data_IF_204021684173
#
_entry.id   IF_204021684173
#
_cell.length_a   1.000
_cell.length_b   1.000
_cell.length_c   1.000
_cell.angle_alpha   90.00
_cell.angle_beta   90.00
_cell.angle_gamma   90.00
#
_symmetry.space_group_name_H-M   'P 1'
#
loop_
_entity.id
_entity.type
_entity.pdbx_description
1 polymer ?
#
# COMPACT_ATOMS: atom_id res chain seq x y z
N UNK A 1 17.85 -14.79 -16.97
CA UNK A 1 16.82 -14.43 -16.55
C UNK A 1 17.01 -14.99 -14.69
N UNK A 2 17.34 -14.19 -13.69
CA UNK A 2 17.81 -15.19 -12.61
C UNK A 2 17.00 -14.31 -11.44
N UNK A 3 15.67 -14.92 -11.33
CA UNK A 3 14.60 -14.26 -11.16
C UNK A 3 14.85 -14.41 -9.02
N UNK A 4 14.68 -13.64 -8.62
CA UNK A 4 14.81 -14.11 -7.09
C UNK A 4 13.88 -12.53 -6.11
N UNK A 5 13.27 -13.77 -5.31
CA UNK A 5 12.50 -13.06 -4.03
C UNK A 5 12.95 -12.38 -3.08
N UNK A 6 12.82 -11.17 -2.45
CA UNK A 6 13.41 -10.84 -1.13
C UNK A 6 12.45 -9.99 -0.18
N UNK A 7 12.35 -9.90 1.21
CA UNK A 7 11.56 -9.18 1.99
C UNK A 7 11.85 -7.84 1.58
N UNK A 8 11.13 -7.00 1.44
CA UNK A 8 11.25 -5.80 0.98
C UNK A 8 12.12 -4.69 2.26
N UNK A 9 13.25 -4.05 1.67
CA UNK A 9 13.69 -3.50 2.25
C UNK A 9 13.81 -1.76 2.44
N UNK A 10 12.30 -1.08 2.91
CA UNK A 10 12.14 0.25 2.46
C UNK A 10 13.41 1.03 2.98
N UNK A 11 14.51 0.99 4.13
CA UNK A 11 15.72 1.77 4.22
C UNK A 11 16.22 1.70 3.31
N UNK A 12 17.08 0.42 2.60
CA UNK A 12 18.01 0.55 1.46
C UNK A 12 18.00 0.72 0.56
N UNK A 13 16.65 0.05 -0.23
CA UNK A 13 16.09 -0.06 -1.56
C UNK A 13 15.03 1.50 -1.92
N UNK A 14 15.11 2.50 -1.19
CA UNK A 14 14.08 3.59 -1.62
C UNK A 14 14.68 4.00 -3.51
N UNK A 15 16.04 4.30 -3.30
CA UNK A 15 16.13 4.55 -5.28
C UNK A 15 15.83 3.72 -6.04
N UNK A 16 15.78 2.57 -5.51
CA UNK A 16 15.69 1.44 -6.42
C UNK A 16 13.82 1.24 -7.00
N UNK A 17 13.67 1.47 -5.88
CA UNK A 17 11.36 1.85 -5.73
C UNK A 17 11.57 2.88 -6.55
N UNK A 18 12.08 4.21 -6.32
CA UNK A 18 11.59 5.05 -7.23
C UNK A 18 11.90 4.91 -8.92
N UNK A 19 13.28 4.35 -9.25
CA UNK A 19 13.26 3.84 -10.41
C UNK A 19 12.16 3.04 -10.83
N UNK A 20 11.96 1.96 -10.13
CA UNK A 20 10.63 0.86 -10.81
C UNK A 20 9.31 1.66 -10.53
N UNK A 21 9.08 2.49 -9.96
CA UNK A 21 7.82 3.28 -9.87
C UNK A 21 7.43 4.05 -10.90
N UNK A 22 8.50 5.21 -11.49
CA UNK A 22 8.48 5.95 -12.75
C UNK A 22 8.84 5.17 -13.79
N UNK A 23 9.14 4.22 -13.72
CA UNK A 23 9.16 3.19 -14.93
C UNK A 23 7.34 2.48 -14.99
N UNK A 24 6.75 2.45 -14.07
CA UNK A 24 5.15 1.94 -14.24
C UNK A 24 4.47 2.78 -14.10
N UNK A 25 4.48 4.05 -13.55
CA UNK A 25 3.67 5.01 -13.17
C UNK A 25 4.12 6.46 -13.74
N UNK A 26 3.28 6.66 -14.83
CA UNK A 26 3.26 8.30 -15.56
C UNK A 26 3.39 9.40 -14.65
N UNK A 27 4.21 9.11 -13.44
CA UNK A 27 3.92 10.51 -12.70
C UNK A 27 5.21 10.35 -12.13
N UNK A 28 5.40 11.66 -11.45
CA UNK A 28 7.07 12.13 -10.96
C UNK A 28 6.84 12.37 -9.44
N UNK A 29 5.59 11.87 -9.13
CA UNK A 29 5.46 12.12 -7.85
C UNK A 29 6.28 11.05 -6.58
N UNK A 30 6.90 10.00 -7.07
CA UNK A 30 7.71 9.44 -6.61
C UNK A 30 9.22 10.00 -6.07
N UNK A 31 9.60 10.43 -5.26
CA UNK A 31 10.80 10.78 -4.22
C UNK A 31 11.41 10.66 -3.36
N UNK A 32 12.45 10.30 -2.72
CA UNK A 32 13.16 9.99 -1.59
C UNK A 32 11.81 10.36 -0.58
N UNK A 33 12.03 11.85 -0.51
CA UNK A 33 11.39 12.82 1.29
C UNK A 33 9.90 11.67 0.88
N UNK A 34 9.18 11.69 0.03
CA UNK A 34 7.87 11.38 -0.26
C UNK A 34 7.94 9.54 0.37
N UNK A 35 8.52 8.70 -0.25
CA UNK A 35 8.64 7.46 0.14
C UNK A 35 9.15 7.25 1.58
N UNK A 36 9.80 7.75 1.67
CA UNK A 36 10.35 7.74 3.51
C UNK A 36 9.05 8.01 4.03
N UNK A 37 8.51 9.43 4.17
CA UNK A 37 7.64 9.37 4.67
C UNK A 37 6.94 8.29 4.95
N UNK A 38 6.13 7.96 3.74
CA UNK A 38 5.21 6.37 3.49
C UNK A 38 5.26 5.56 4.15
N UNK A 39 6.83 5.15 3.93
CA UNK A 39 7.25 3.72 4.60
C UNK A 39 7.88 3.62 5.69
N UNK A 40 8.75 4.66 6.23
CA UNK A 40 9.33 4.20 7.35
C UNK A 40 9.20 5.14 8.62
N UNK A 41 7.77 6.79 8.39
CA UNK A 41 7.41 7.31 9.02
C UNK A 41 5.75 7.02 9.44
N UNK A 42 5.44 6.20 9.30
CA UNK A 42 4.31 5.49 9.01
C UNK A 42 3.59 5.39 10.95
N UNK A 43 2.75 6.12 11.59
CA UNK A 43 2.37 6.04 13.37
C UNK A 43 2.08 3.97 13.14
N UNK A 44 1.92 3.57 12.17
CA UNK A 44 0.93 2.31 12.50
C UNK A 44 2.32 1.03 11.58
N UNK A 45 3.21 1.66 11.49
CA UNK A 45 4.70 0.68 11.60
C UNK A 45 4.84 0.66 9.85
N UNK A 46 6.07 -0.17 9.96
CA UNK A 46 6.72 0.14 8.60
C UNK A 46 6.20 -0.22 7.37
N UNK A 47 6.60 -0.11 6.24
CA UNK A 47 6.38 -0.37 5.21
C UNK A 47 6.88 -2.19 4.80
N UNK A 48 5.90 -3.01 4.40
CA UNK A 48 6.03 -4.57 4.42
C UNK A 48 5.67 -4.84 2.91
N UNK A 49 6.60 -6.09 2.21
CA UNK A 49 5.98 -6.05 1.24
C UNK A 49 7.40 -7.07 0.17
N UNK A 50 7.34 -7.42 -0.71
CA UNK A 50 8.24 -8.64 -1.40
C UNK A 50 8.45 -7.67 -2.96
N UNK A 51 9.81 -8.06 -2.61
CA UNK A 51 10.77 -7.22 -3.98
C UNK A 51 10.99 -8.57 -4.74
N UNK A 52 11.15 -8.36 -6.20
CA UNK A 52 11.32 -9.46 -7.20
C UNK A 52 12.84 -8.78 -8.38
N UNK A 53 13.69 -9.62 -8.05
CA UNK A 53 14.61 -9.19 -8.89
C UNK A 53 14.97 -9.94 -9.63
N UNK A 54 15.45 -9.69 -10.98
CA UNK A 54 16.25 -9.88 -11.82
C UNK A 54 18.00 -9.74 -11.76
N UNK A 55 18.47 -10.48 -11.50
CA UNK A 55 19.88 -10.53 -10.97
C UNK A 55 20.14 -9.10 -9.76
N UNK A 56 20.51 -7.94 -9.57
CA UNK A 56 20.39 -7.06 -8.59
C UNK A 56 19.20 -5.73 -9.06
N UNK A 57 18.58 -6.01 -10.01
CA UNK A 57 17.98 -5.16 -10.56
C UNK A 57 16.33 -5.56 -10.58
N UNK A 58 15.68 -4.42 -9.38
CA UNK A 58 14.43 -4.44 -8.86
C UNK A 58 13.21 -4.62 -10.35
N UNK A 59 12.46 -5.71 -10.48
CA UNK A 59 11.95 -5.72 -11.24
C UNK A 59 10.31 -5.53 -11.13
N UNK A 60 9.85 -5.56 -9.84
CA UNK A 60 8.55 -5.70 -9.04
C UNK A 60 8.70 -5.80 -7.54
N UNK A 61 7.08 -5.37 -7.30
CA UNK A 61 6.93 -4.76 -6.17
C UNK A 61 5.84 -5.18 -5.71
N UNK A 62 5.23 -5.80 -4.59
CA UNK A 62 3.92 -6.15 -3.75
C UNK A 62 4.26 -6.11 -2.63
N UNK A 63 3.29 -4.89 -1.78
CA UNK A 63 3.69 -4.79 -0.75
C UNK A 63 2.89 -3.94 0.11
N UNK A 64 2.84 -2.89 1.47
CA UNK A 64 1.47 -2.02 1.59
C UNK A 64 1.94 -1.72 3.30
N UNK A 65 1.25 -0.74 3.45
CA UNK A 65 1.60 -0.07 5.03
C UNK A 65 0.71 -0.80 6.13
N UNK A 66 1.32 -0.89 7.02
CA UNK A 66 -0.06 -1.41 8.41
C UNK A 66 -0.76 0.22 8.55
N UNK A 67 -1.71 -0.47 8.96
CA UNK A 67 -2.92 0.43 9.19
C UNK A 67 -3.89 0.01 10.37
N UNK A 68 -4.44 0.68 11.61
CA UNK A 68 -5.64 0.19 12.25
C UNK A 68 -6.96 0.46 12.14
N UNK A 69 -7.58 -0.73 11.98
CA UNK A 69 -9.25 -0.49 12.04
C UNK A 69 -10.22 -1.07 12.75
N UNK A 70 -10.88 -0.52 13.27
CA UNK A 70 -12.36 -0.94 14.01
C UNK A 70 -12.77 -2.41 13.33
N UNK A 71 -13.67 -3.22 13.60
CA UNK A 71 -14.44 -4.20 13.74
C UNK A 71 -15.46 -4.23 14.70
N UNK A 72 -16.25 -3.67 14.59
CA UNK A 72 -17.24 -3.42 15.76
C UNK A 72 -16.16 -2.89 16.90
N UNK A 73 -16.45 -3.26 17.94
CA UNK A 73 -15.27 -3.12 19.05
C UNK A 73 -13.58 -3.44 18.90
N UNK A 74 -13.46 -4.79 17.87
CA UNK A 74 -11.91 -5.55 17.65
C UNK A 74 -11.62 -4.11 17.28
N UNK A 75 -10.16 -4.22 17.84
CA UNK A 75 -8.80 -3.43 17.02
C UNK A 75 -8.25 -4.18 16.11
N UNK A 76 -8.34 -4.10 15.06
CA UNK A 76 -7.40 -5.34 13.25
C UNK A 76 -6.14 -4.20 13.09
N UNK A 77 -5.23 -4.99 13.06
CA UNK A 77 -3.83 -4.78 12.14
C UNK A 77 -3.84 -5.18 10.54
N UNK A 78 -4.13 -4.49 9.47
CA UNK A 78 -4.58 -4.32 7.93
C UNK A 78 -3.40 -3.74 7.60
N UNK A 79 -2.96 -4.42 6.54
CA UNK A 79 -1.90 -3.81 5.22
C UNK A 79 -3.19 -3.46 4.55
N UNK A 80 -2.99 -1.91 4.01
CA UNK A 80 -3.02 -1.18 2.74
C UNK A 80 -2.15 -1.64 2.19
N UNK A 81 -2.06 -2.36 0.95
CA UNK A 81 -1.67 -2.28 -0.23
C UNK A 81 -1.44 -1.03 -1.27
N UNK A 82 -0.08 -0.84 -1.64
CA UNK A 82 0.16 0.68 -2.18
C UNK A 82 1.33 0.22 -3.29
N UNK A 83 1.02 0.84 -4.05
CA UNK A 83 2.72 1.09 -4.89
C UNK A 83 2.81 -0.18 -5.68
N UNK A 84 2.19 -1.10 -6.16
CA UNK A 84 2.18 -2.30 -6.24
C UNK A 84 2.59 -2.24 -7.99
N UNK A 85 3.47 -3.29 -8.35
CA UNK A 85 3.82 -2.96 -10.06
C UNK A 85 5.29 -3.87 -10.24
N UNK A 86 5.08 -4.24 -11.81
CA UNK A 86 5.75 -4.88 -12.34
C UNK A 86 6.46 -4.35 -13.72
N UNK A 87 7.51 -4.07 -13.81
CA UNK A 87 8.05 -3.45 -15.19
C UNK A 87 7.21 -3.93 -16.17
N UNK A 88 7.04 -2.97 -16.87
CA UNK A 88 6.95 -3.28 -18.13
C UNK A 88 7.46 -4.34 -19.07
N UNK A 89 8.66 -4.31 -18.82
CA UNK A 89 9.56 -5.15 -19.86
C UNK A 89 9.21 -7.24 -19.24
N UNK A 90 8.72 -7.06 -18.18
CA UNK A 90 8.62 -7.87 -17.29
C UNK A 90 7.14 -8.69 -17.39
N UNK A 91 5.99 -8.11 -17.47
CA UNK A 91 4.79 -8.61 -17.48
C UNK A 91 4.48 -9.53 -18.33
N UNK A 92 3.36 -10.21 -18.03
CA UNK A 92 2.91 -11.74 -19.05
C UNK A 92 3.56 -12.42 -18.42
N UNK A 93 4.73 -12.58 -17.20
CA UNK A 93 5.28 -13.97 -16.89
C UNK A 93 4.43 -14.30 -15.59
N UNK A 94 3.98 -14.04 -14.67
CA UNK A 94 3.09 -13.96 -13.91
C UNK A 94 4.23 -14.14 -12.62
N UNK A 95 4.47 -13.33 -12.81
CA UNK A 95 5.28 -12.43 -11.29
C UNK A 95 4.31 -11.91 -10.64
N UNK A 96 3.54 -11.14 -10.93
CA UNK A 96 2.70 -10.46 -9.97
C UNK A 96 1.84 -11.30 -8.98
N UNK A 97 1.59 -12.47 -9.42
CA UNK A 97 1.01 -13.50 -8.73
C UNK A 97 1.97 -14.24 -8.02
N UNK A 98 2.75 -14.63 -8.35
CA UNK A 98 4.21 -15.38 -7.42
C UNK A 98 4.48 -13.99 -6.13
N UNK A 99 4.90 -12.56 -6.35
CA UNK A 99 5.29 -12.04 -5.61
C UNK A 99 3.73 -11.79 -4.51
N UNK A 100 2.42 -11.60 -5.18
CA UNK A 100 1.51 -11.67 -4.49
C UNK A 100 1.25 -12.76 -3.39
N UNK A 101 1.38 -13.99 -3.21
CA UNK A 101 1.25 -15.19 -2.98
C UNK A 101 2.43 -15.01 -1.76
N UNK A 102 3.57 -14.85 -2.16
CA UNK A 102 4.68 -14.59 -0.82
C UNK A 102 4.87 -13.37 -0.06
N UNK A 103 3.88 -12.40 -0.75
CA UNK A 103 3.19 -11.38 0.27
C UNK A 103 1.95 -11.57 1.10
N UNK A 104 1.26 -12.59 0.66
CA UNK A 104 -0.06 -12.97 1.64
C UNK A 104 0.63 -13.41 3.01
N UNK A 105 1.91 -14.72 2.40
CA UNK A 105 2.49 -15.39 3.65
C UNK A 105 3.19 -14.47 4.15
N UNK A 106 3.49 -13.43 3.91
CA UNK A 106 4.25 -12.41 4.52
C UNK A 106 2.93 -11.99 5.84
N UNK A 107 2.32 -11.53 5.28
CA UNK A 107 1.08 -10.93 5.67
C UNK A 107 0.52 -11.89 7.12
N UNK A 108 0.51 -13.38 6.67
CA UNK A 108 0.02 -14.29 7.75
C UNK A 108 0.98 -14.29 8.40
N UNK A 109 2.26 -14.45 8.73
CA UNK A 109 3.33 -14.79 9.86
C UNK A 109 3.56 -13.82 10.36
N UNK A 110 3.07 -12.21 10.05
CA UNK A 110 3.86 -11.09 10.73
C UNK A 110 2.14 -11.03 11.23
N UNK A 111 1.50 -11.81 11.52
CA UNK A 111 0.22 -11.42 12.51
C UNK A 111 -0.18 -10.43 12.25
N UNK A 112 -0.65 -9.65 11.00
CA UNK A 112 -2.09 -8.85 10.42
C UNK A 112 -3.12 -9.60 10.18
N UNK A 113 -4.41 -9.30 10.53
CA UNK A 113 -5.33 -9.43 10.52
C UNK A 113 -6.18 -9.74 9.04
N UNK A 114 -5.41 -8.67 7.53
CA UNK A 114 -5.60 -8.66 6.52
C UNK A 114 -5.20 -8.10 6.26
N UNK A 115 -5.28 -8.15 4.31
CA UNK A 115 -5.58 -7.18 3.40
C UNK A 115 -6.14 -6.15 2.49
N UNK A 116 -5.93 -4.93 2.78
CA UNK A 116 -6.93 -4.44 1.80
C UNK A 116 -6.01 -3.77 0.66
N UNK A 117 -6.58 -4.14 -0.19
CA UNK A 117 -6.23 -3.59 -1.91
C UNK A 117 -6.91 -2.37 -2.70
N UNK A 118 -6.50 -1.31 -2.83
CA UNK A 118 -6.82 -0.07 -3.61
C UNK A 118 -6.94 -0.60 -5.13
N UNK A 119 -7.47 -1.19 -5.98
CA UNK A 119 -6.73 -1.42 -7.52
C UNK A 119 -7.39 -0.21 -8.13
N UNK A 120 -6.71 -0.13 -9.24
CA UNK A 120 -7.39 0.43 -10.56
C UNK A 120 -7.92 -0.86 -11.80
N UNK A 121 -8.73 -0.59 -12.52
CA UNK A 121 -9.38 -1.55 -13.54
C UNK A 121 -8.26 -2.59 -13.57
N UNK A 122 -7.17 -2.24 -14.11
CA UNK A 122 -6.11 -3.38 -14.46
C UNK A 122 -5.60 -4.45 -13.46
N UNK A 123 -5.37 -3.90 -11.84
CA UNK A 123 -4.67 -4.35 -10.99
C UNK A 123 -5.85 -5.17 -10.44
N UNK A 124 -7.44 -4.83 -9.93
CA UNK A 124 -7.81 -5.54 -9.27
C UNK A 124 -8.83 -7.10 -9.74
N UNK A 125 -8.50 -7.40 -10.64
CA UNK A 125 -8.28 -9.28 -11.54
C UNK A 125 -7.43 -9.51 -11.06
N UNK A 126 -6.13 -8.77 -11.31
CA UNK A 126 -4.90 -9.82 -10.30
C UNK A 126 -4.90 -9.81 -9.16
N UNK A 127 -5.38 -9.18 -8.23
CA UNK A 127 -5.64 -9.54 -6.76
C UNK A 127 -6.65 -10.28 -6.83
N UNK A 128 -7.83 -10.27 -7.19
CA UNK A 128 -8.66 -11.57 -6.73
C UNK A 128 -8.40 -12.69 -7.48
N UNK A 129 -7.38 -13.13 -8.91
CA UNK A 129 -7.02 -14.49 -9.00
C UNK A 129 -5.74 -14.67 -8.37
N UNK A 130 -4.99 -13.87 -7.79
CA UNK A 130 -3.39 -13.87 -7.63
C UNK A 130 -3.53 -14.70 -5.72
N UNK A 131 -4.39 -13.56 -4.74
CA UNK A 131 -4.75 -14.48 -3.62
C UNK A 131 -5.83 -14.40 -3.10
N UNK A 132 -7.48 -14.52 -4.05
CA UNK A 132 -8.30 -14.47 -3.83
C UNK A 132 -8.85 -13.59 -3.09
N UNK A 133 -8.54 -12.53 -3.51
CA UNK A 133 -9.16 -11.19 -2.61
C UNK A 133 -10.74 -10.86 -3.04
N UNK A 134 -11.78 -10.69 -1.93
CA UNK A 134 -13.29 -10.35 -2.28
C UNK A 134 -13.12 -8.62 -2.73
N UNK A 135 -13.86 -8.90 -3.51
CA UNK A 135 -14.27 -7.44 -5.08
C UNK A 135 -15.20 -6.38 -3.29
N UNK A 136 -15.05 -5.85 -2.52
CA UNK A 136 -16.03 -5.18 -1.67
C UNK A 136 -17.07 -3.78 -2.89
N UNK A 137 -16.50 -3.25 -3.86
CA UNK A 137 -17.14 -2.18 -4.82
C UNK A 137 -16.46 -1.33 -5.09
N UNK A 138 -16.59 -0.34 -5.67
CA UNK A 138 -15.84 1.13 -6.72
C UNK A 138 -15.90 2.16 -4.73
N UNK A 139 -14.56 2.58 -4.92
CA UNK A 139 -14.59 3.83 -3.76
C UNK A 139 -15.08 4.81 -4.59
N UNK A 140 -15.91 5.33 -3.54
CA UNK A 140 -16.52 6.79 -3.92
C UNK A 140 -15.49 8.29 -3.55
N UNK A 141 -15.30 8.93 -4.37
CA UNK A 141 -14.45 10.40 -3.81
C UNK A 141 -15.54 11.29 -4.04
N UNK A 142 -15.36 11.96 -2.95
CA UNK A 142 -15.84 13.34 -2.83
C UNK A 142 -15.02 14.74 -2.28
N UNK A 143 -15.36 15.61 -3.33
CA UNK A 143 -14.24 16.50 -3.48
C UNK A 143 -15.82 17.63 -3.11
N UNK A 144 -14.68 18.47 -1.12
CA UNK A 144 -15.99 19.58 -0.92
C UNK A 144 -14.90 21.17 -0.86
N UNK A 145 -15.95 21.80 -0.92
CA UNK A 145 -15.15 22.80 -0.51
C UNK A 145 -15.82 23.72 0.94
N UNK A 146 -14.57 24.08 1.86
CA UNK A 146 -15.81 24.41 3.56
C UNK A 146 -14.52 23.48 4.43
N UNK A 147 -15.26 24.09 5.43
CA UNK A 147 -14.74 23.52 6.84
C UNK A 147 -15.68 22.08 6.72
N UNK A 148 -14.66 21.34 7.10
CA UNK A 148 -14.61 19.82 8.10
C UNK A 148 -15.72 19.71 8.85
N UNK A 149 -17.08 19.43 9.41
CA UNK A 149 -17.62 19.67 10.71
C UNK A 149 -17.52 18.16 10.96
N UNK A 150 -16.40 18.63 12.03
CA UNK A 150 -16.51 16.89 13.07
C UNK A 150 -17.62 16.57 13.80
N UNK A 151 -18.58 17.34 14.24
CA UNK A 151 -19.55 17.13 14.41
C UNK A 151 -20.44 15.91 14.26
N UNK A 152 -20.42 15.76 12.80
CA UNK A 152 -21.01 14.68 11.97
C UNK A 152 -20.73 13.55 11.39
N UNK A 153 -19.29 13.58 12.35
CA UNK A 153 -18.86 12.00 12.51
C UNK A 153 -18.88 11.00 13.19
N UNK A 154 -20.33 10.28 13.07
CA UNK A 154 -20.40 9.06 14.22
C UNK A 154 -19.96 7.49 13.36
N UNK A 155 -18.75 6.86 14.11
CA UNK A 155 -17.88 6.14 13.71
C UNK A 155 -18.87 5.39 14.34
N UNK A 156 -19.82 4.97 15.13
CA UNK A 156 -20.98 4.38 15.96
C UNK A 156 -21.53 3.17 14.34
N UNK A 157 -21.95 4.37 13.33
CA UNK A 157 -22.76 3.52 12.47
C UNK A 157 -22.03 2.65 11.48
N UNK A 158 -20.70 2.64 11.82
CA UNK A 158 -20.28 1.62 10.59
C UNK A 158 -19.50 0.41 11.39
N UNK A 159 -19.88 -0.65 11.21
CA UNK A 159 -18.94 -2.23 11.50
C UNK A 159 -17.49 -1.88 11.23
N UNK A 160 -17.14 -1.27 9.92
CA UNK A 160 -16.07 -1.30 9.68
C UNK A 160 -15.42 0.18 9.77
N UNK A 161 -14.65 0.75 10.08
CA UNK A 161 -13.85 2.36 10.01
C UNK A 161 -12.57 2.34 10.29
N UNK A 162 -11.92 2.98 9.81
CA UNK A 162 -10.19 3.58 10.09
C UNK A 162 -10.01 3.69 11.39
N UNK A 163 -9.13 3.48 12.09
CA UNK A 163 -8.84 4.21 13.23
C UNK A 163 -7.98 5.33 12.89
N UNK A 164 -8.68 6.53 13.29
CA UNK A 164 -7.45 7.87 13.47
C UNK A 164 -6.69 8.07 15.10
N UNK A 165 -6.11 8.48 15.01
CA UNK A 165 -5.21 9.01 16.21
C UNK A 165 -4.03 10.26 15.66
N UNK A 166 -4.43 10.84 16.48
CA UNK A 166 -3.64 12.22 16.50
C UNK A 166 -1.90 12.48 15.68
N UNK A 167 -1.56 11.31 15.99
CA UNK A 167 -0.40 11.09 15.33
C UNK A 167 -0.53 10.34 14.20
N UNK A 168 -1.22 9.71 13.60
CA UNK A 168 -2.10 9.46 12.35
C UNK A 168 -2.34 10.49 11.27
N UNK A 169 -3.09 11.30 11.91
CA UNK A 169 -3.60 12.85 11.92
C UNK A 169 -2.49 13.73 11.32
N UNK A 170 -1.69 14.12 12.22
CA UNK A 170 -0.34 14.41 11.98
C UNK A 170 0.70 13.84 10.86
N UNK A 171 1.01 12.67 11.11
CA UNK A 171 1.76 12.03 9.68
C UNK A 171 0.85 12.34 8.73
N UNK A 172 -0.31 12.07 8.28
CA UNK A 172 -0.85 12.58 7.25
C UNK A 172 -0.74 14.03 6.44
N UNK A 173 -0.90 14.85 7.71
CA UNK A 173 -0.44 16.52 7.00
C UNK A 173 0.11 16.51 6.52
N UNK A 174 1.49 15.80 7.32
CA UNK A 174 2.71 16.49 7.12
C UNK A 174 3.57 15.16 6.19
N UNK A 175 2.56 15.28 4.93
CA UNK A 175 2.51 14.56 3.22
C UNK A 175 3.69 15.83 2.18
N UNK A 176 4.97 15.16 2.53
CA UNK A 176 5.61 16.31 1.34
C UNK A 176 5.31 16.25 0.07
N UNK A 177 4.92 15.95 -0.19
CA UNK A 177 3.94 15.87 -1.50
C UNK A 177 2.45 17.09 -1.62
N UNK A 178 2.18 16.89 -0.81
CA UNK A 178 0.62 17.99 -0.73
C UNK A 178 1.44 19.11 0.04
N UNK A 179 1.19 20.17 -0.75
CA UNK A 179 1.11 21.43 -0.15
C UNK A 179 -0.21 22.34 0.02
N UNK A 180 -0.38 21.60 1.86
CA UNK A 180 -1.77 22.24 1.84
C UNK A 180 -1.28 23.67 2.14
N UNK A 181 -2.06 24.83 1.48
CA UNK A 181 -1.63 26.18 2.08
C UNK A 181 -2.75 26.42 3.09
#
# INVERSE_FOLDING_TARGET
MNISYKISNSIKNLEQYINLYNSCFSEDKFNLDYLNWLYNKNPCGHYIGIDCFDNDVLIGQVGGMPIEFFWKEKKLKIIISINVCVDNNYRGQKLFSKIADKFEMLVKTNNFDGIIAIGNKSATPAWIKSINLTNLGELEAFLGLGEINEDNFDSSQYDFYSCWSEKRLSWRLNNPNNKIF
#
